data_IF_764584567647
#
_entry.id   IF_764584567647
#
_cell.length_a   1.000
_cell.length_b   1.000
_cell.length_c   1.000
_cell.angle_alpha   90.00
_cell.angle_beta   90.00
_cell.angle_gamma   90.00
#
_symmetry.space_group_name_H-M   'P 1'
#
loop_
_entity.id
_entity.type
_entity.pdbx_description
1 polymer ?
#
# COMPACT_ATOMS: atom_id res chain seq x y z
N UNK A 1 -1.43 -0.68 1.09
CA UNK A 1 -0.04 -1.52 2.43
C UNK A 1 1.01 0.09 2.06
N UNK A 2 2.06 -0.38 2.92
CA UNK A 2 3.02 0.50 3.25
C UNK A 2 3.61 0.92 2.17
N UNK A 3 4.60 2.21 2.02
CA UNK A 3 5.03 2.82 0.59
C UNK A 3 6.60 1.89 -0.04
N UNK A 4 7.18 1.62 1.28
CA UNK A 4 8.46 0.89 1.19
C UNK A 4 8.28 -0.36 0.44
N UNK A 5 7.43 -1.31 1.23
CA UNK A 5 6.81 -2.61 0.38
C UNK A 5 6.13 -3.06 -0.73
N UNK A 6 5.35 -1.95 -1.22
CA UNK A 6 5.16 -1.45 -1.97
C UNK A 6 5.85 -1.31 -3.13
N UNK A 7 7.18 -0.50 -3.21
CA UNK A 7 8.23 -0.31 -3.92
C UNK A 7 8.91 -1.42 -4.52
N UNK A 8 9.16 -2.72 -3.27
CA UNK A 8 9.28 -3.98 -2.98
C UNK A 8 8.84 -4.52 -4.15
N UNK A 9 7.59 -4.93 -3.79
CA UNK A 9 6.54 -5.75 -4.79
C UNK A 9 6.60 -5.08 -6.33
N UNK A 10 6.61 -4.30 -6.66
CA UNK A 10 7.05 -3.41 -8.14
C UNK A 10 8.97 -4.17 -8.61
N UNK A 11 9.46 -3.61 -7.73
CA UNK A 11 11.03 -4.19 -7.94
C UNK A 11 10.99 -5.99 -8.07
N UNK A 12 10.37 -6.85 -7.33
CA UNK A 12 10.32 -8.18 -7.86
C UNK A 12 9.91 -8.23 -8.79
N UNK A 13 9.27 -7.99 -9.84
CA UNK A 13 8.87 -8.22 -11.71
C UNK A 13 9.19 -6.89 -12.63
N UNK A 14 9.93 -5.88 -11.78
CA UNK A 14 10.61 -4.67 -12.60
C UNK A 14 11.80 -4.75 -11.98
N UNK A 15 12.65 -4.96 -13.55
CA UNK A 15 14.42 -4.75 -13.12
C UNK A 15 15.16 -3.38 -13.11
N UNK A 16 14.45 -2.94 -14.82
CA UNK A 16 14.93 -1.36 -15.49
C UNK A 16 14.75 -0.59 -14.11
N UNK A 17 15.28 0.26 -13.78
CA UNK A 17 15.78 1.41 -12.81
C UNK A 17 14.85 2.47 -13.33
N UNK A 18 14.68 3.08 -14.44
CA UNK A 18 13.20 3.89 -14.68
C UNK A 18 11.97 3.69 -14.88
N UNK A 19 12.03 2.25 -15.57
CA UNK A 19 10.82 1.42 -15.02
C UNK A 19 10.35 1.07 -13.58
N UNK A 20 10.80 0.67 -12.87
CA UNK A 20 10.70 0.64 -11.41
C UNK A 20 10.33 2.46 -10.99
N UNK A 21 11.06 2.94 -11.11
CA UNK A 21 11.08 4.63 -10.51
C UNK A 21 9.64 4.97 -11.25
N UNK A 22 9.65 4.90 -12.66
CA UNK A 22 8.49 5.39 -12.57
C UNK A 22 6.64 4.44 -12.61
N UNK A 23 6.89 2.69 -12.39
CA UNK A 23 6.03 2.11 -11.47
C UNK A 23 5.71 2.25 -10.55
N UNK A 24 6.57 2.73 -9.68
CA UNK A 24 6.74 2.22 -8.11
C UNK A 24 5.62 3.82 -8.16
N UNK A 25 5.97 5.02 -9.05
CA UNK A 25 5.73 5.98 -8.32
C UNK A 25 4.32 6.33 -8.67
N UNK A 26 3.35 6.05 -9.70
CA UNK A 26 2.56 5.33 -9.91
C UNK A 26 1.73 4.94 -9.02
N UNK A 27 1.69 3.82 -8.03
CA UNK A 27 1.31 2.98 -7.59
C UNK A 27 1.37 3.85 -6.20
N UNK A 28 2.19 4.34 -5.67
CA UNK A 28 2.45 5.12 -4.36
C UNK A 28 1.72 6.68 -4.87
N UNK A 29 1.23 7.26 -6.38
CA UNK A 29 0.36 7.93 -6.20
C UNK A 29 -1.01 7.21 -6.00
N UNK A 30 -1.38 6.00 -6.09
CA UNK A 30 -2.46 5.32 -6.30
C UNK A 30 -3.43 5.58 -4.89
N UNK A 31 -2.21 5.16 -4.08
CA UNK A 31 -2.18 4.97 -2.38
C UNK A 31 -2.85 6.66 -1.99
N UNK A 32 -2.18 7.57 -2.06
CA UNK A 32 -2.05 8.93 -1.90
C UNK A 32 -3.49 9.18 -2.49
N UNK A 33 -4.24 9.12 -3.43
CA UNK A 33 -5.27 9.37 -4.03
C UNK A 33 -6.60 9.11 -3.63
N UNK A 34 -6.48 8.01 -2.60
CA UNK A 34 -7.24 7.21 -2.03
C UNK A 34 -7.81 8.07 -1.12
N UNK A 35 -6.91 9.25 -0.55
CA UNK A 35 -7.71 10.95 0.31
C UNK A 35 -8.59 11.29 -0.29
N UNK A 36 -8.24 11.78 -1.80
CA UNK A 36 -8.95 12.58 -2.13
C UNK A 36 -10.35 12.60 -2.43
N UNK A 37 -10.66 11.19 -2.56
CA UNK A 37 -12.54 10.29 -3.21
C UNK A 37 -12.93 10.27 -1.25
N UNK A 38 -13.29 10.76 -0.69
CA UNK A 38 -13.93 11.04 0.93
C UNK A 38 -15.04 9.66 0.90
N UNK A 39 -15.86 10.18 -0.64
CA UNK A 39 -17.14 9.58 -1.02
C UNK A 39 -17.45 8.23 -1.64
N UNK A 40 -15.84 7.22 -2.39
CA UNK A 40 -16.04 6.82 -3.14
C UNK A 40 -16.80 5.75 -2.98
N UNK A 41 -17.60 5.67 -4.01
CA UNK A 41 -18.74 4.36 -3.90
C UNK A 41 -17.98 3.23 -4.56
N UNK A 42 -16.82 3.57 -5.40
CA UNK A 42 -16.22 2.16 -6.16
C UNK A 42 -15.07 1.53 -5.27
N UNK A 43 -15.37 0.27 -5.44
CA UNK A 43 -14.33 -0.49 -5.15
C UNK A 43 -12.90 -0.22 -5.67
N UNK A 44 -12.07 -0.39 -4.53
CA UNK A 44 -10.62 -0.08 -4.93
C UNK A 44 -10.14 -0.67 -6.31
N UNK A 45 -10.36 -2.09 -5.69
CA UNK A 45 -10.20 -3.19 -6.83
C UNK A 45 -10.17 -2.42 -8.54
N UNK A 46 -11.60 -1.94 -8.34
CA UNK A 46 -12.40 -1.30 -9.51
C UNK A 46 -11.56 -0.65 -10.30
N UNK A 47 -11.31 0.45 -9.65
CA UNK A 47 -10.43 1.51 -9.54
C UNK A 47 -9.06 1.52 -9.83
N UNK A 48 -8.46 0.46 -9.52
CA UNK A 48 -7.13 -0.07 -9.92
C UNK A 48 -7.11 -0.88 -11.31
N UNK A 49 -7.64 -2.13 -11.74
CA UNK A 49 -8.77 -2.42 -13.10
C UNK A 49 -8.99 -1.22 -14.16
N UNK A 50 -9.58 -0.48 -14.09
CA UNK A 50 -10.16 0.33 -14.73
C UNK A 50 -8.73 1.60 -14.88
N UNK A 51 -8.24 1.99 -13.79
CA UNK A 51 -7.26 2.82 -14.51
C UNK A 51 -6.16 2.15 -14.65
N UNK A 52 -5.41 0.88 -14.85
CA UNK A 52 -4.75 0.01 -15.48
C UNK A 52 -5.58 -0.22 -16.97
N UNK A 53 -7.01 -0.23 -17.40
CA UNK A 53 -7.36 -0.22 -18.42
C UNK A 53 -7.23 1.10 -19.52
N UNK A 54 -7.54 2.39 -18.98
CA UNK A 54 -7.50 3.58 -18.80
C UNK A 54 -6.28 3.98 -19.42
N UNK A 55 -4.91 3.58 -18.90
CA UNK A 55 -3.43 3.98 -19.30
C UNK A 55 -3.52 2.86 -20.42
N UNK A 56 -3.61 1.69 -20.84
CA UNK A 56 -3.65 0.71 -21.37
C UNK A 56 -3.95 1.44 -23.05
N UNK A 57 -4.91 1.84 -23.04
CA UNK A 57 -6.03 2.60 -23.85
C UNK A 57 -5.17 4.37 -24.40
N UNK A 58 -5.23 4.99 -22.62
CA UNK A 58 -4.61 6.39 -23.86
C UNK A 58 -3.40 6.66 -23.80
N UNK A 59 -2.54 5.89 -22.91
CA UNK A 59 -1.05 5.90 -23.07
C UNK A 59 -0.59 4.57 -23.28
N UNK A 60 -0.35 3.30 -24.42
CA UNK A 60 -0.30 2.81 -24.97
C UNK A 60 1.44 2.58 -24.87
N UNK A 61 2.04 3.52 -24.82
CA UNK A 61 3.90 3.42 -24.63
C UNK A 61 3.72 2.63 -23.36
N UNK A 62 2.89 3.09 -22.25
CA UNK A 62 3.00 2.58 -20.54
C UNK A 62 2.64 0.95 -20.71
N UNK A 63 2.24 0.24 -21.94
CA UNK A 63 2.23 -0.85 -21.63
C UNK A 63 3.53 -2.17 -22.89
N UNK A 64 4.50 -2.42 -21.76
CA UNK A 64 3.95 -3.56 -20.92
C UNK A 64 4.18 -3.19 -19.46
N UNK A 65 4.69 -2.15 -18.88
CA UNK A 65 5.66 -1.93 -17.92
C UNK A 65 4.58 -1.65 -16.99
N UNK A 66 3.35 -1.03 -17.03
CA UNK A 66 2.21 -0.63 -16.16
C UNK A 66 1.87 -2.22 -15.43
N UNK A 67 2.04 -3.10 -15.09
CA UNK A 67 1.78 -4.28 -15.18
C UNK A 67 1.57 -4.55 -13.23
N UNK A 68 2.46 -3.51 -12.73
CA UNK A 68 2.70 -3.37 -11.68
C UNK A 68 1.41 -3.10 -11.02
N UNK A 69 0.57 -2.43 -11.55
CA UNK A 69 -0.67 -1.66 -11.34
C UNK A 69 -1.79 -2.98 -10.35
N UNK A 70 -1.61 -3.93 -11.56
CA UNK A 70 -2.08 -5.07 -10.84
C UNK A 70 -1.84 -5.89 -10.30
N UNK A 71 -0.41 -5.47 -10.04
CA UNK A 71 0.29 -6.60 -8.97
C UNK A 71 -0.04 -5.74 -7.49
N UNK A 72 -0.12 -4.34 -7.37
CA UNK A 72 -0.27 -3.58 -6.31
C UNK A 72 -1.89 -3.95 -6.05
N UNK A 73 -2.53 -4.40 -6.63
CA UNK A 73 -3.88 -4.81 -6.44
C UNK A 73 -3.97 -6.03 -5.08
N UNK A 74 -3.04 -7.03 -5.51
CA UNK A 74 -2.52 -8.41 -5.00
C UNK A 74 -1.83 -8.26 -3.40
N UNK A 75 -0.97 -6.79 -3.53
CA UNK A 75 -0.49 -6.71 -2.54
C UNK A 75 -1.44 -6.13 -1.00
N UNK A 76 -2.62 -5.76 -2.10
CA UNK A 76 -3.10 -4.55 -1.25
C UNK A 76 -4.12 -5.72 -0.15
N UNK A 77 -4.94 -6.65 -1.38
CA UNK A 77 -5.93 -7.56 -0.79
C UNK A 77 -5.02 -8.50 0.55
N UNK A 78 -3.85 -8.87 -0.28
CA UNK A 78 -3.54 -9.81 0.71
C UNK A 78 -3.09 -9.26 2.34
N UNK A 79 -2.85 -7.82 2.19
CA UNK A 79 -2.96 -6.79 3.16
C UNK A 79 -4.46 -6.92 4.44
N UNK A 80 -5.46 -6.96 3.47
CA UNK A 80 -6.43 -7.00 4.49
C UNK A 80 -6.43 -8.70 5.02
N UNK A 81 -6.32 -9.32 4.07
CA UNK A 81 -6.15 -10.80 4.83
C UNK A 81 -5.53 -11.14 5.84
N UNK A 82 -4.38 -10.48 5.71
CA UNK A 82 -3.08 -10.67 6.91
C UNK A 82 -3.38 -9.95 8.25
N UNK A 83 -3.73 -8.80 8.03
CA UNK A 83 -3.70 -7.76 8.62
C UNK A 83 -4.88 -7.02 9.42
N UNK A 84 -6.05 -7.73 8.73
CA UNK A 84 -7.51 -7.31 9.39
C UNK A 84 -8.22 -5.85 8.46
N UNK A 85 -9.20 -5.83 8.15
CA UNK A 85 -10.09 -4.77 7.54
C UNK A 85 -10.19 -3.77 8.31
N UNK A 86 -10.35 -2.39 8.17
CA UNK A 86 -10.79 -1.32 9.20
C UNK A 86 -12.51 -1.43 9.06
N UNK A 87 -12.73 -0.77 10.18
CA UNK A 87 -14.13 -1.24 9.68
C UNK A 87 -15.38 0.18 9.67
N UNK A 88 -14.32 1.09 9.90
CA UNK A 88 -14.28 2.73 10.06
C UNK A 88 -13.73 3.36 8.52
N UNK A 89 -14.46 3.71 7.79
CA UNK A 89 -13.55 4.72 6.43
C UNK A 89 -13.66 5.92 7.15
N UNK A 90 -13.29 6.16 7.85
CA UNK A 90 -13.04 7.86 8.99
C UNK A 90 -11.51 8.25 8.00
N UNK A 91 -11.79 8.85 6.66
CA UNK A 91 -10.50 8.87 5.89
C UNK A 91 -9.97 10.25 6.21
N UNK A 92 -8.78 9.75 7.20
CA UNK A 92 -7.64 11.13 7.64
C UNK A 92 -6.20 10.76 6.86
N UNK A 93 -5.52 11.38 6.10
CA UNK A 93 -4.86 11.66 5.57
C UNK A 93 -3.32 10.89 6.10
N UNK A 94 -3.32 10.86 7.71
CA UNK A 94 -2.12 10.30 8.40
C UNK A 94 -2.79 8.70 9.19
N UNK A 95 -3.77 8.31 8.45
CA UNK A 95 -4.30 6.82 9.13
C UNK A 95 -3.57 6.20 8.05
N UNK A 96 -2.58 4.79 8.99
CA UNK A 96 -1.74 3.75 8.33
C UNK A 96 -2.12 3.35 6.90
N UNK A 97 -3.73 2.57 7.34
CA UNK A 97 -4.65 2.27 6.59
C UNK A 97 -6.36 2.41 6.24
N UNK A 98 -6.36 2.90 5.56
CA UNK A 98 -7.57 3.21 4.99
C UNK A 98 -8.71 2.09 4.34
N UNK A 99 -8.26 1.58 3.64
CA UNK A 99 -8.95 0.66 2.67
C UNK A 99 -10.21 -0.48 3.01
N UNK A 100 -11.27 -0.45 2.98
CA UNK A 100 -12.08 -1.37 2.80
C UNK A 100 -12.11 -2.45 1.75
N UNK A 101 -12.21 -3.30 0.63
CA UNK A 101 -12.79 -3.46 0.41
C UNK A 101 -13.88 -4.92 -0.25
N UNK A 102 -14.16 -4.69 1.11
CA UNK A 102 -15.29 -6.10 1.72
C UNK A 102 -16.76 -5.92 0.82
N UNK A 103 -17.19 -4.64 0.17
CA UNK A 103 -18.40 -4.27 0.09
C UNK A 103 -18.76 -3.94 -1.64
N UNK A 104 -19.23 -5.14 -2.11
CA UNK A 104 -19.87 -4.74 -3.77
C UNK A 104 -18.45 -4.92 -4.65
N UNK A 105 -19.06 -5.47 -5.79
CA UNK A 105 -18.91 -5.34 -7.15
C UNK A 105 -17.41 -6.81 -7.37
N UNK A 106 -17.09 -7.53 -6.46
CA UNK A 106 -16.19 -8.80 -6.33
C UNK A 106 -16.82 -9.72 -7.14
N UNK A 107 -17.41 -9.54 -8.59
CA UNK A 107 -18.40 -10.71 -9.14
C UNK A 107 -17.22 -11.30 -10.66
N UNK A 108 -16.67 -9.96 -11.31
CA UNK A 108 -16.32 -10.06 -12.63
C UNK A 108 -14.65 -10.11 -12.84
N UNK A 109 -14.03 -9.23 -12.08
CA UNK A 109 -12.77 -9.66 -12.17
C UNK A 109 -11.73 -10.84 -11.78
N UNK A 110 -10.49 -11.84 -12.66
CA UNK A 110 -9.38 -12.23 -12.22
C UNK A 110 -9.05 -12.81 -10.96
N UNK A 111 -8.70 -11.29 -10.39
CA UNK A 111 -8.52 -10.79 -8.67
C UNK A 111 -9.26 -11.41 -7.57
N UNK A 112 -10.17 -12.20 -8.37
CA UNK A 112 -11.46 -12.52 -7.31
C UNK A 112 -11.07 -14.14 -7.04
N UNK A 113 -10.50 -14.57 -8.43
CA UNK A 113 -9.88 -15.64 -7.83
C UNK A 113 -8.23 -15.97 -7.09
N UNK A 114 -7.65 -14.68 -7.21
CA UNK A 114 -6.73 -15.01 -6.51
C UNK A 114 -7.11 -14.44 -5.24
N UNK A 115 -7.95 -13.52 -4.48
CA UNK A 115 -8.87 -13.13 -3.42
C UNK A 115 -8.98 -14.66 -2.80
N UNK A 116 -9.80 -15.40 -3.56
CA UNK A 116 -10.53 -16.61 -2.65
C UNK A 116 -9.51 -17.70 -2.51
N UNK A 117 -8.49 -18.19 -3.24
CA UNK A 117 -7.14 -18.76 -3.10
C UNK A 117 -7.03 -18.40 -2.07
N UNK A 118 -6.24 -17.10 -2.25
CA UNK A 118 -5.66 -16.84 -0.73
C UNK A 118 -6.23 -16.17 0.27
N UNK A 119 -7.56 -16.42 0.58
CA UNK A 119 -8.39 -16.40 1.51
C UNK A 119 -8.35 -17.98 2.18
N UNK A 120 -8.42 -18.80 1.51
CA UNK A 120 -8.61 -20.14 2.13
C UNK A 120 -7.22 -20.33 2.89
N UNK A 121 -6.25 -20.01 2.49
CA UNK A 121 -4.66 -19.89 2.78
C UNK A 121 -4.32 -19.09 3.69
N UNK A 122 -4.48 -18.08 3.93
CA UNK A 122 -3.77 -16.96 4.35
C UNK A 122 -4.92 -16.39 5.77
N UNK A 123 -6.50 -16.23 5.11
CA UNK A 123 -6.89 -15.66 5.94
C UNK A 123 -7.26 -16.36 7.54
N UNK A 124 -6.93 -15.44 8.46
CA UNK A 124 -7.19 -15.49 10.01
C UNK A 124 -8.37 -14.84 10.38
N UNK A 125 -9.24 -15.71 11.18
CA UNK A 125 -10.36 -14.62 11.63
C UNK A 125 -9.98 -13.63 12.72
N UNK A 126 -10.47 -12.27 12.23
CA UNK A 126 -9.70 -11.14 13.20
C UNK A 126 -11.03 -11.06 13.77
N UNK A 127 -10.94 -11.26 15.32
CA UNK A 127 -11.82 -10.96 16.02
C UNK A 127 -12.03 -9.49 16.87
N UNK A 128 -11.91 -8.57 16.89
CA UNK A 128 -12.32 -7.00 17.49
C UNK A 128 -11.19 -5.86 17.12
N UNK A 129 -11.67 -4.78 17.59
CA UNK A 129 -10.24 -4.00 17.52
C UNK A 129 -8.60 -3.84 17.49
N UNK A 130 -8.78 -5.11 18.81
CA UNK A 130 -7.17 -5.32 19.16
C UNK A 130 -6.26 -6.16 17.80
N UNK A 131 -6.95 -7.08 17.07
CA UNK A 131 -6.88 -7.80 15.97
C UNK A 131 -5.98 -7.18 15.00
N UNK A 132 -6.95 -6.17 14.63
CA UNK A 132 -6.69 -5.18 13.45
C UNK A 132 -5.50 -3.96 14.02
N UNK A 133 -5.25 -3.38 14.92
CA UNK A 133 -4.46 -3.02 15.55
C UNK A 133 -3.21 -3.82 15.63
N UNK A 134 -3.04 -4.99 15.86
CA UNK A 134 -2.25 -6.36 15.86
C UNK A 134 -1.68 -6.14 14.22
N UNK A 135 -2.64 -6.24 13.74
CA UNK A 135 -2.07 -6.40 12.15
C UNK A 135 -1.34 -5.09 11.65
N UNK A 136 -1.89 -3.73 11.85
CA UNK A 136 -0.96 -3.02 11.64
C UNK A 136 0.47 -2.46 12.04
N UNK A 137 0.56 -3.25 13.91
CA UNK A 137 2.02 -3.54 13.97
C UNK A 137 2.70 -4.48 13.25
N UNK A 138 1.94 -5.39 12.90
CA UNK A 138 2.73 -6.31 11.66
C UNK A 138 3.38 -5.82 10.28
N UNK A 139 1.65 -4.79 9.75
CA UNK A 139 2.42 -3.73 8.74
C UNK A 139 3.62 -2.88 8.92
N UNK A 140 3.94 -1.98 10.11
CA UNK A 140 5.10 -1.42 10.43
C UNK A 140 6.77 -2.31 10.20
N UNK A 141 6.43 -3.60 11.24
CA UNK A 141 7.03 -4.41 10.61
C UNK A 141 7.47 -4.72 9.86
N UNK A 142 7.09 -5.09 8.52
CA UNK A 142 6.62 -5.22 6.98
C UNK A 142 7.90 -4.18 6.36
N UNK A 143 7.45 -2.91 6.84
CA UNK A 143 8.11 -1.65 6.07
C UNK A 143 9.32 -1.09 6.71
N UNK A 144 10.08 -1.50 8.07
CA UNK A 144 10.75 -1.64 9.03
C UNK A 144 11.60 -2.12 8.43
N UNK A 145 11.75 -3.83 8.23
CA UNK A 145 12.57 -4.84 7.52
C UNK A 145 12.84 -4.50 6.50
N UNK A 146 11.88 -3.89 5.39
CA UNK A 146 12.00 -3.47 4.21
C UNK A 146 13.23 -2.62 3.64
N UNK A 147 13.19 -1.40 4.64
CA UNK A 147 14.19 -0.68 4.54
C UNK A 147 15.20 -0.78 5.29
N UNK A 148 15.24 -1.80 6.42
CA UNK A 148 17.00 -2.51 6.51
C UNK A 148 17.30 -3.25 5.61
N UNK A 149 16.77 -4.10 4.61
CA UNK A 149 17.11 -5.17 3.89
C UNK A 149 17.33 -5.04 2.29
N UNK A 150 16.82 -3.70 1.93
CA UNK A 150 16.56 -2.94 0.50
C UNK A 150 16.53 -1.36 0.51
N UNK A 151 17.73 -1.26 1.12
CA UNK A 151 17.95 0.30 1.86
C UNK A 151 17.99 0.89 -0.78
N UNK A 152 17.51 0.81 -1.35
CA UNK A 152 17.58 0.78 -2.14
C UNK A 152 15.73 1.77 -2.82
N UNK A 153 14.76 1.51 -1.87
CA UNK A 153 13.48 2.11 -1.58
C UNK A 153 13.57 3.06 -1.46
N UNK A 154 14.39 3.34 -0.13
CA UNK A 154 14.14 4.68 0.01
C UNK A 154 14.50 5.54 -0.85
N UNK A 155 15.65 5.92 -1.83
CA UNK A 155 15.99 6.37 -3.00
C UNK A 155 14.55 6.45 -4.26
N UNK A 156 14.32 5.33 -4.31
CA UNK A 156 13.01 5.05 -5.04
C UNK A 156 12.06 6.14 -4.79
N UNK A 157 11.55 6.23 -3.05
CA UNK A 157 11.00 7.13 -2.59
C UNK A 157 10.61 8.11 -3.06
N UNK A 158 12.29 8.63 -2.77
CA UNK A 158 12.62 9.77 -2.82
C UNK A 158 12.39 10.39 -3.96
N UNK A 159 12.99 9.75 -5.39
CA UNK A 159 13.12 10.31 -6.57
C UNK A 159 11.58 10.33 -7.19
N UNK A 160 10.75 9.56 -6.31
CA UNK A 160 9.01 9.58 -6.62
C UNK A 160 8.44 10.54 -6.62
N UNK A 161 8.63 11.66 -5.41
CA UNK A 161 8.46 13.12 -5.85
C UNK A 161 8.74 13.77 -6.61
N UNK A 162 9.49 13.81 -7.53
CA UNK A 162 9.50 14.52 -9.03
C UNK A 162 9.29 13.58 -9.46
N UNK A 163 9.08 12.24 -9.97
CA UNK A 163 8.78 11.95 -10.92
C UNK A 163 7.05 11.82 -11.21
N UNK A 164 6.24 11.92 -10.51
CA UNK A 164 4.95 11.87 -10.16
C UNK A 164 4.24 13.24 -11.36
N UNK A 165 5.10 13.81 -11.88
CA UNK A 165 4.86 14.89 -13.27
C UNK A 165 4.38 14.00 -14.06
N UNK A 166 5.20 13.01 -14.35
CA UNK A 166 5.11 12.17 -15.67
C UNK A 166 3.74 11.46 -15.98
N UNK A 167 3.14 11.19 -14.46
CA UNK A 167 1.67 10.72 -14.76
C UNK A 167 0.62 11.54 -14.01
N UNK A 168 1.07 12.87 -13.65
CA UNK A 168 -0.35 13.70 -13.31
C UNK A 168 -0.83 13.85 -14.86
N UNK A 169 -0.54 14.17 -15.76
CA UNK A 169 -2.08 13.97 -16.41
C UNK A 169 -2.86 12.53 -17.30
N UNK A 170 -2.37 11.47 -17.12
CA UNK A 170 -3.20 9.89 -16.73
C UNK A 170 -4.12 10.11 -15.58
N UNK A 171 -3.62 10.95 -14.21
CA UNK A 171 -4.03 10.69 -12.79
C UNK A 171 -4.71 11.55 -12.82
N UNK A 172 -4.49 13.08 -13.44
CA UNK A 172 -5.86 14.14 -13.66
C UNK A 172 -7.09 13.80 -14.52
N UNK A 173 -6.74 12.96 -15.60
CA UNK A 173 -8.07 13.08 -16.37
C UNK A 173 -9.07 11.37 -15.47
N UNK A 174 -7.88 10.38 -15.64
CA UNK A 174 -8.91 9.65 -14.98
C UNK A 174 -9.85 9.83 -13.39
N UNK A 175 -9.30 10.50 -12.86
CA UNK A 175 -10.18 10.95 -11.46
C UNK A 175 -10.82 12.27 -11.99
N UNK A 176 -10.66 13.02 -12.84
CA UNK A 176 -11.48 13.72 -13.28
C UNK A 176 -11.05 15.38 -11.98
N UNK A 177 -9.91 15.56 -12.17
CA UNK A 177 -9.14 16.59 -10.82
C UNK A 177 -8.05 17.54 -11.77
N UNK A 178 -8.05 18.62 -11.10
CA UNK A 178 -6.57 19.17 -11.63
C UNK A 178 -5.19 18.49 -11.37
N UNK A 179 -4.34 18.52 -12.18
CA UNK A 179 -2.94 18.00 -11.92
C UNK A 179 -2.45 18.57 -10.63
N UNK A 180 -3.04 19.85 -9.90
CA UNK A 180 -1.93 20.12 -9.21
C UNK A 180 -2.95 19.67 -7.86
N UNK A 181 -4.31 19.73 -7.95
CA UNK A 181 -4.86 18.60 -7.22
C UNK A 181 -3.91 17.12 -6.57
N UNK A 182 -3.80 16.61 -7.49
CA UNK A 182 -3.29 15.35 -7.47
C UNK A 182 -2.15 15.13 -6.63
N UNK A 183 -1.19 16.21 -7.25
CA UNK A 183 0.15 16.38 -6.68
C UNK A 183 0.41 17.35 -5.59
N UNK A 184 -0.23 17.84 -5.21
CA UNK A 184 -0.17 18.14 -3.90
C UNK A 184 -0.88 17.52 -2.95
N UNK A 185 -2.32 16.47 -2.95
CA UNK A 185 -2.15 15.42 -2.02
C UNK A 185 -1.13 14.11 -2.14
N UNK A 186 -0.37 13.98 -3.07
CA UNK A 186 0.62 12.99 -3.25
C UNK A 186 1.69 13.61 -2.46
N UNK A 187 2.30 14.60 -2.62
CA UNK A 187 2.93 15.49 -1.34
C UNK A 187 2.90 15.35 0.04
N UNK A 188 1.35 15.31 0.56
CA UNK A 188 1.07 16.07 1.42
C UNK A 188 1.17 14.13 1.86
N UNK A 189 0.71 13.49 1.43
CA UNK A 189 0.93 11.95 2.18
C UNK A 189 2.45 11.66 1.81
N UNK A 190 2.56 11.91 0.70
CA UNK A 190 4.68 11.12 0.82
C UNK A 190 5.11 11.81 1.84
N UNK A 191 5.47 13.08 2.49
CA UNK A 191 5.72 13.58 3.48
C UNK A 191 5.53 13.18 4.75
N UNK A 192 4.18 12.17 5.00
CA UNK A 192 3.81 11.10 5.93
C UNK A 192 5.51 10.39 6.32
N UNK A 193 5.98 9.85 5.89
CA UNK A 193 6.35 8.28 5.64
C UNK A 193 7.78 8.83 5.77
N UNK A 194 7.79 9.80 6.35
CA UNK A 194 9.74 9.90 6.56
C UNK A 194 10.86 10.34 5.70
N UNK A 195 10.71 9.91 4.33
CA UNK A 195 11.61 9.97 3.44
C UNK A 195 12.72 10.39 4.17
N UNK A 196 13.47 10.09 3.44
CA UNK A 196 15.33 10.84 4.39
C UNK A 196 15.28 11.20 5.36
N UNK A 197 14.31 10.68 6.36
CA UNK A 197 14.79 11.01 8.00
C UNK A 197 15.05 9.48 8.35
N UNK A 198 15.77 9.89 9.34
CA UNK A 198 16.85 8.20 10.45
C UNK A 198 15.53 7.26 10.41
N UNK A 199 16.05 6.29 10.33
CA UNK A 199 15.08 4.71 10.68
C UNK A 199 14.42 4.76 11.97
N UNK A 200 14.64 5.88 13.10
CA UNK A 200 14.14 5.29 14.55
C UNK A 200 12.90 6.86 14.15
N UNK A 201 13.57 7.68 13.39
CA UNK A 201 12.50 8.89 13.17
C UNK A 201 10.65 8.50 12.49
N UNK A 202 11.16 7.92 11.47
CA UNK A 202 10.22 6.85 10.65
C UNK A 202 9.91 6.04 11.21
N UNK A 203 10.27 5.15 12.10
CA UNK A 203 9.38 4.16 12.94
C UNK A 203 8.44 5.14 14.16
N UNK A 204 9.08 6.17 15.06
CA UNK A 204 8.35 6.51 15.33
C UNK A 204 6.99 7.20 15.04
N UNK A 205 7.00 7.98 14.06
CA UNK A 205 6.31 8.40 12.94
C UNK A 205 5.14 7.74 12.57
N UNK A 206 5.38 6.18 12.22
CA UNK A 206 4.48 5.29 11.45
C UNK A 206 3.41 5.00 13.31
N UNK A 207 4.16 4.79 14.08
CA UNK A 207 3.96 4.44 15.88
C UNK A 207 2.72 5.75 16.12
N UNK A 208 3.03 6.68 15.98
CA UNK A 208 2.30 7.79 16.17
C UNK A 208 1.09 8.34 15.36
N UNK A 209 1.20 7.40 14.05
CA UNK A 209 -0.32 7.70 12.85
C UNK A 209 -0.59 5.83 13.72
N UNK A 210 -0.08 5.31 13.76
CA UNK A 210 -0.96 3.75 14.82
C UNK A 210 -2.15 4.69 15.90
N UNK A 211 -1.18 4.71 16.92
CA UNK A 211 -2.00 5.69 18.43
C UNK A 211 -2.75 6.49 17.91
N UNK A 212 -2.74 7.27 17.06
CA UNK A 212 -3.85 7.97 16.70
C UNK A 212 -5.06 7.93 15.86
N UNK A 213 -4.56 6.37 15.09
CA UNK A 213 -5.75 5.93 14.13
C UNK A 213 -6.40 4.80 15.51
N UNK A 214 -5.76 4.15 16.26
CA UNK A 214 -6.43 3.62 17.21
C UNK A 214 -7.40 4.36 18.46
N UNK A 215 -6.96 5.11 18.75
CA UNK A 215 -7.94 6.27 19.78
C UNK A 215 -9.13 6.41 18.84
N UNK A 216 -8.22 7.39 17.79
CA UNK A 216 -10.18 7.64 17.03
C UNK A 216 -10.88 6.80 16.32
N UNK A 217 -10.18 6.12 16.06
CA UNK A 217 -11.38 4.62 15.48
C UNK A 217 -11.77 3.04 16.41
N UNK A 218 -11.20 3.36 17.34
CA UNK A 218 -11.29 1.91 18.07
C UNK A 218 -11.30 2.35 19.40
N UNK A 219 -11.17 3.55 19.93
CA UNK A 219 -11.11 3.95 21.39
C UNK A 219 -10.02 2.88 22.20
N UNK A 220 -8.65 2.63 21.34
CA UNK A 220 -8.05 2.36 22.21
C UNK A 220 -6.48 2.95 22.04
N UNK A 221 -5.57 3.03 23.45
CA UNK A 221 -4.44 3.90 23.62
C UNK A 221 -3.09 2.77 23.24
N UNK A 222 -2.15 3.20 22.51
CA UNK A 222 -0.80 2.09 22.32
C UNK A 222 -0.05 3.26 23.22
N UNK A 223 1.06 1.96 24.25
CA UNK A 223 1.89 2.01 24.50
C UNK A 223 3.24 2.36 23.79
N UNK A 224 3.43 3.29 22.95
CA UNK A 224 4.32 3.93 21.71
C UNK A 224 5.66 3.40 22.27
N UNK A 225 6.25 3.93 23.32
CA UNK A 225 7.35 3.87 23.69
C UNK A 225 7.84 1.82 24.20
N UNK A 226 6.86 1.45 24.50
CA UNK A 226 7.27 -0.28 24.56
C UNK A 226 7.20 -0.80 23.07
N UNK A 227 6.20 -0.30 22.46
CA UNK A 227 5.65 -0.68 21.00
C UNK A 227 7.42 -0.15 20.20
N UNK A 228 7.96 0.67 20.05
CA UNK A 228 8.91 1.40 19.63
C UNK A 228 10.22 0.61 19.76
N UNK A 229 10.55 0.20 21.21
CA UNK A 229 10.93 -0.36 21.75
C UNK A 229 11.40 -2.38 20.92
N UNK A 230 10.28 -2.66 20.90
CA UNK A 230 9.94 -4.05 20.38
C UNK A 230 9.84 -3.76 18.97
N UNK A 231 9.78 -2.62 18.03
CA UNK A 231 9.88 -3.26 17.15
C UNK A 231 11.16 -2.96 16.34
N UNK A 232 11.86 -2.16 17.24
CA UNK A 232 12.92 -1.73 16.99
C UNK A 232 14.18 -3.01 17.52
N UNK A 233 14.02 -3.53 18.53
CA UNK A 233 14.99 -4.98 18.38
C UNK A 233 14.66 -5.88 18.62
N UNK A 234 13.13 -6.02 17.87
CA UNK A 234 12.98 -7.90 17.34
C UNK A 234 12.86 -7.96 15.72
N UNK A 235 14.37 -7.17 15.45
CA UNK A 235 14.51 -7.78 14.16
C UNK A 235 14.39 -9.07 13.40
N UNK A 236 13.83 -9.88 13.67
CA UNK A 236 14.12 -11.12 13.73
C UNK A 236 12.37 -11.68 13.53
N UNK A 237 12.02 -10.92 13.79
CA UNK A 237 10.12 -10.74 13.90
C UNK A 237 9.88 -9.99 12.56
N UNK A 238 10.62 -8.77 12.72
CA UNK A 238 10.49 -7.93 11.44
C UNK A 238 10.32 -9.03 10.34
N UNK A 239 11.80 -9.75 10.06
CA UNK A 239 12.24 -10.57 8.54
C UNK A 239 10.97 -11.55 8.49
N UNK A 240 10.66 -11.74 9.41
CA UNK A 240 9.76 -12.94 9.23
C UNK A 240 8.34 -12.28 9.01
N UNK A 241 7.89 -11.53 9.54
CA UNK A 241 6.90 -11.14 8.51
C UNK A 241 6.56 -10.77 7.61
N UNK A 242 7.82 -9.70 7.00
CA UNK A 242 7.84 -9.78 5.96
C UNK A 242 8.28 -10.88 4.93
N UNK A 243 8.71 -11.38 5.07
CA UNK A 243 9.21 -12.79 4.15
C UNK A 243 7.93 -13.91 4.13
N UNK A 244 7.05 -13.98 5.12
CA UNK A 244 5.75 -14.03 5.27
C UNK A 244 4.97 -13.57 4.14
N UNK A 245 4.68 -12.02 4.26
CA UNK A 245 4.14 -11.30 3.25
C UNK A 245 4.92 -11.40 1.70
N UNK A 246 6.10 -11.56 1.49
CA UNK A 246 6.54 -11.87 0.05
C UNK A 246 6.25 -13.08 -0.32
N UNK A 247 5.96 -14.14 0.34
CA UNK A 247 5.60 -15.76 0.18
C UNK A 247 4.18 -15.73 -0.39
N UNK A 248 3.43 -15.28 0.29
CA UNK A 248 2.27 -15.11 -0.25
C UNK A 248 1.77 -13.97 -1.51
N UNK A 249 2.44 -12.80 -1.86
CA UNK A 249 2.48 -11.75 -2.33
C UNK A 249 2.78 -12.48 -3.97
N UNK A 250 4.10 -12.98 -3.90
CA UNK A 250 4.50 -13.96 -5.05
C UNK A 250 3.34 -14.93 -5.47
N UNK A 251 2.97 -16.10 -4.36
CA UNK A 251 2.15 -17.07 -4.48
C UNK A 251 0.93 -16.21 -5.58
N UNK A 252 -0.22 -14.47 -5.21
CA UNK A 252 -1.10 -14.00 -5.54
C UNK A 252 -0.79 -13.99 -7.10
N UNK A 253 0.29 -13.45 -7.10
CA UNK A 253 1.03 -12.60 -8.59
C UNK A 253 1.18 -13.86 -9.47
N UNK A 254 1.70 -15.09 -8.81
CA UNK A 254 1.60 -16.15 -9.83
C UNK A 254 0.78 -16.57 -10.44
N UNK A 255 -0.50 -16.77 -9.59
CA UNK A 255 -1.68 -17.45 -9.61
C UNK A 255 -2.74 -16.01 -10.74
N UNK A 256 -2.48 -15.31 -10.94
CA UNK A 256 -3.15 -13.88 -11.22
C UNK A 256 -2.54 -14.18 -12.43
N UNK A 257 -1.30 -14.09 -12.67
CA UNK A 257 -0.26 -14.39 -14.13
C UNK A 257 -0.82 -15.19 -14.70
N UNK A 258 -1.50 -16.60 -14.12
CA UNK A 258 -2.05 -17.63 -15.32
C UNK A 258 -3.07 -17.93 -15.48
N UNK A 259 -3.99 -17.35 -14.90
CA UNK A 259 -5.42 -16.58 -14.89
C UNK A 259 -5.21 -15.98 -16.50
#
# INVERSE_FOLDING_TARGET
>A
MLPRRHILDVWEFIKDEEDLLSMSTITLAIDAIKYLDMESKKDHLVEALELNEFICYMYPAKRPKNRSLLFHVVSDLLGLLIYGVPKTRKHAIDSIEIVNYSEEGMEVYPVIEVWNDLKGKVYTKKHGPESIIEGFVRKIRVEMDTMERYPFVEDVLLKSLERIKEWLPSLAAYYDRKGKTVKDVYEKWWALWGCGKDPKAILSGMIDRLSSQAAREYNMVIDKENLLNKIDKEKPANKKENEEFSKWYREGVNLLLKI
#
